data_IF_828405118589
#
_entry.id   IF_828405118589
#
_cell.length_a   1.000
_cell.length_b   1.000
_cell.length_c   1.000
_cell.angle_alpha   90.00
_cell.angle_beta   90.00
_cell.angle_gamma   90.00
#
_symmetry.space_group_name_H-M   'P 1'
#
loop_
_entity.id
_entity.type
_entity.pdbx_description
1 polymer ?
#
# COMPACT_ATOMS: atom_id res chain seq x y z
N UNK A 1 -2.48 20.49 -10.36
CA UNK A 1 -2.68 20.06 -8.61
C UNK A 1 -3.60 18.68 -8.94
N UNK A 2 -3.05 17.48 -9.09
CA UNK A 2 -4.51 16.41 -8.76
C UNK A 2 -5.13 16.63 -7.22
N UNK A 3 -6.61 16.88 -7.55
CA UNK A 3 -7.16 16.85 -6.16
C UNK A 3 -7.18 16.07 -4.79
N UNK A 4 -7.02 14.96 -5.36
CA UNK A 4 -6.51 14.13 -4.00
C UNK A 4 -5.11 14.54 -3.04
N UNK A 5 -4.20 15.55 -3.65
CA UNK A 5 -3.04 15.93 -2.90
C UNK A 5 -3.81 16.80 -1.71
N UNK A 6 -4.81 17.77 -2.42
CA UNK A 6 -5.79 18.69 -1.22
C UNK A 6 -5.96 17.45 -0.03
N UNK A 7 -6.32 16.33 -0.18
CA UNK A 7 -7.12 15.72 1.49
C UNK A 7 -5.43 14.97 1.70
N UNK A 8 -4.83 15.42 1.73
CA UNK A 8 -3.37 14.97 2.32
C UNK A 8 -2.99 15.32 3.37
N UNK A 9 -3.10 15.32 5.33
CA UNK A 9 -2.35 15.99 5.93
C UNK A 9 -1.35 17.30 6.12
N UNK A 10 -1.46 17.99 6.78
CA UNK A 10 -0.37 19.09 6.33
C UNK A 10 1.25 18.87 6.48
N UNK A 11 1.67 17.55 7.28
CA UNK A 11 2.58 17.32 7.51
C UNK A 11 3.49 16.67 6.08
N UNK A 12 2.41 15.82 5.44
CA UNK A 12 2.96 15.00 4.10
C UNK A 12 2.52 16.11 3.34
N UNK A 13 1.90 17.17 3.04
CA UNK A 13 2.07 18.43 1.88
C UNK A 13 3.58 19.34 2.23
N UNK A 14 3.64 19.39 3.49
CA UNK A 14 4.88 20.47 3.55
C UNK A 14 6.10 19.03 2.92
N UNK A 15 6.29 17.93 3.45
CA UNK A 15 7.13 17.46 3.40
C UNK A 15 7.19 17.53 1.56
N UNK A 16 5.98 17.32 0.63
CA UNK A 16 6.61 17.55 -1.05
C UNK A 16 6.42 18.65 -1.09
N UNK A 17 6.10 19.87 -0.55
CA UNK A 17 6.89 21.19 -0.88
C UNK A 17 8.01 21.23 -2.15
N UNK A 18 7.92 21.86 -2.90
CA UNK A 18 9.61 21.66 -4.14
C UNK A 18 9.92 20.22 -4.65
N UNK A 19 8.97 19.23 -4.32
CA UNK A 19 9.32 17.93 -4.36
C UNK A 19 8.13 17.21 -5.37
N UNK A 20 8.73 16.31 -6.46
CA UNK A 20 7.60 14.74 -7.28
C UNK A 20 7.12 14.28 -6.46
N UNK A 21 6.49 13.92 -6.44
CA UNK A 21 5.69 12.85 -5.83
C UNK A 21 5.76 11.72 -6.70
N UNK A 22 6.68 10.30 -6.72
CA UNK A 22 6.95 9.46 -7.67
C UNK A 22 5.84 8.24 -7.84
N UNK A 23 5.90 7.82 -6.46
CA UNK A 23 5.41 6.44 -6.31
C UNK A 23 4.47 6.93 -4.60
N UNK A 24 3.37 6.22 -4.78
CA UNK A 24 2.57 5.82 -3.29
C UNK A 24 2.70 4.46 -2.80
N UNK A 25 2.87 4.18 -1.48
CA UNK A 25 2.91 3.41 -1.52
C UNK A 25 1.43 3.07 -0.22
N UNK A 26 0.62 1.98 -0.12
CA UNK A 26 -0.77 1.73 0.69
C UNK A 26 -0.15 0.56 1.42
N UNK A 27 0.21 0.46 2.82
CA UNK A 27 0.20 -0.65 3.60
C UNK A 27 -1.10 -0.82 4.36
N UNK A 28 -0.73 -2.22 5.14
CA UNK A 28 -1.33 -2.61 6.18
C UNK A 28 -0.74 -3.81 6.70
N UNK A 29 -1.33 -3.91 8.14
CA UNK A 29 -0.94 -5.43 8.48
C UNK A 29 -1.58 -6.67 8.38
N UNK A 30 -0.29 -7.25 8.32
CA UNK A 30 -0.54 -8.96 8.26
C UNK A 30 -0.82 -9.24 9.74
N UNK A 31 -1.24 -10.24 9.77
CA UNK A 31 -1.71 -10.96 11.08
C UNK A 31 -0.57 -11.52 12.24
N UNK A 32 0.84 -11.16 12.03
CA UNK A 32 1.69 -10.99 13.20
C UNK A 32 2.17 -9.86 12.85
N UNK A 33 1.44 -8.53 12.75
CA UNK A 33 1.75 -7.19 12.65
C UNK A 33 3.18 -6.91 11.37
N UNK A 34 3.15 -7.55 10.56
CA UNK A 34 3.99 -6.98 9.48
C UNK A 34 3.58 -6.15 8.85
N UNK A 35 4.07 -4.98 7.80
CA UNK A 35 3.18 -4.17 7.19
C UNK A 35 3.70 -5.13 5.39
N UNK A 36 2.28 -4.87 4.82
CA UNK A 36 1.99 -5.34 3.68
C UNK A 36 1.82 -4.81 2.65
N UNK A 37 1.84 -4.53 1.37
CA UNK A 37 1.11 -3.25 0.84
C UNK A 37 1.56 -3.33 -0.96
N UNK A 38 1.20 -2.35 -1.47
CA UNK A 38 1.39 -1.98 -2.39
C UNK A 38 1.83 -0.76 -2.98
N UNK A 39 2.75 -0.67 -3.69
CA UNK A 39 3.52 0.67 -4.37
C UNK A 39 3.05 0.58 -5.35
N UNK A 40 2.71 2.18 -6.01
CA UNK A 40 2.31 2.18 -7.05
C UNK A 40 2.68 3.68 -7.73
N UNK A 41 2.89 3.94 -8.70
CA UNK A 41 3.14 5.37 -9.26
C UNK A 41 1.94 6.24 -8.96
N UNK A 42 2.69 7.78 -8.66
CA UNK A 42 2.01 8.60 -7.99
C UNK A 42 0.41 9.04 -9.36
N UNK A 43 0.82 8.92 -10.84
CA UNK A 43 0.47 9.12 -12.10
C UNK A 43 -0.37 8.17 -12.06
N UNK A 44 -0.74 6.73 -11.45
CA UNK A 44 -1.85 5.59 -11.31
C UNK A 44 -2.70 5.91 -10.31
N UNK A 45 -1.59 6.06 -8.92
CA UNK A 45 -2.28 6.24 -7.64
C UNK A 45 -3.53 7.71 -8.36
N UNK A 46 -3.62 8.64 -8.81
CA UNK A 46 -4.32 9.97 -9.31
C UNK A 46 -5.64 9.27 -9.91
N UNK A 47 -5.64 7.94 -10.37
CA UNK A 47 -6.84 7.95 -11.41
C UNK A 47 -7.36 6.49 -11.02
N UNK A 48 -7.24 5.97 -9.52
CA UNK A 48 -7.43 5.15 -9.05
C UNK A 48 -8.03 5.08 -7.59
N UNK A 49 -9.13 4.70 -7.51
CA UNK A 49 -10.27 4.72 -5.98
C UNK A 49 -9.64 3.32 -4.99
N UNK A 50 -9.46 2.45 -5.21
CA UNK A 50 -8.78 1.09 -4.69
C UNK A 50 -7.76 0.27 -5.76
N UNK A 51 -7.26 -0.72 -5.12
CA UNK A 51 -6.14 -1.42 -5.64
C UNK A 51 -6.91 -2.66 -5.11
N UNK A 52 -6.66 -4.07 -5.84
CA UNK A 52 -6.31 -5.30 -5.63
C UNK A 52 -5.02 -6.06 -4.97
N UNK A 53 -5.45 -6.55 -4.26
CA UNK A 53 -4.32 -7.51 -3.14
C UNK A 53 -4.91 -8.72 -2.85
N UNK A 54 -4.05 -9.39 -3.35
CA UNK A 54 -4.51 -11.06 -3.10
C UNK A 54 -3.95 -11.85 -1.19
N UNK A 55 -4.96 -12.43 -1.17
CA UNK A 55 -5.60 -12.59 0.16
C UNK A 55 -4.25 -13.53 0.19
N UNK A 56 -3.30 -14.06 -0.48
CA UNK A 56 -2.06 -14.56 -0.26
C UNK A 56 -1.53 -13.90 0.96
N UNK A 57 -1.48 -12.59 0.88
CA UNK A 57 -0.06 -12.09 1.52
C UNK A 57 -0.29 -12.01 3.56
N UNK A 58 -1.14 -12.68 3.67
CA UNK A 58 -1.35 -13.07 4.91
C UNK A 58 -1.11 -14.32 5.35
N UNK A 59 -0.91 -15.09 4.56
CA UNK A 59 -0.54 -16.69 4.78
C UNK A 59 1.24 -16.38 4.52
N UNK A 60 1.84 -15.60 4.20
CA UNK A 60 3.37 -15.67 4.05
C UNK A 60 3.54 -15.53 5.86
N UNK A 61 4.73 -16.54 5.81
CA UNK A 61 5.12 -16.47 7.75
C UNK A 61 5.88 -15.17 7.39
N UNK A 62 6.89 -15.20 8.89
CA UNK A 62 7.80 -14.31 9.53
C UNK A 62 9.23 -14.68 8.79
N UNK A 63 9.45 -15.79 8.81
CA UNK A 63 10.39 -16.54 7.67
C UNK A 63 10.34 -16.05 5.84
N UNK A 64 9.76 -15.76 5.66
CA UNK A 64 8.99 -15.78 4.30
C UNK A 64 8.29 -16.84 3.68
N UNK A 65 8.44 -17.93 4.30
CA UNK A 65 7.73 -19.20 3.21
C UNK A 65 6.12 -19.18 3.55
N UNK A 66 5.64 -19.73 2.72
CA UNK A 66 3.92 -19.87 3.27
C UNK A 66 3.29 -20.97 4.18
N UNK A 67 2.45 -20.28 4.47
CA UNK A 67 1.76 -21.62 5.67
C UNK A 67 0.35 -22.15 4.73
N UNK A 68 0.54 -23.68 5.50
CA UNK A 68 -0.02 -24.20 4.86
C UNK A 68 -1.30 -24.31 4.65
N UNK A 69 -2.02 -23.16 3.84
CA UNK A 69 -3.02 -22.75 3.67
C UNK A 69 -3.63 -23.38 2.37
N UNK A 70 -3.53 -24.44 2.04
CA UNK A 70 -3.67 -25.07 0.70
C UNK A 70 -4.34 -26.41 1.15
N UNK A 71 -5.91 -26.59 1.86
CA UNK A 71 -6.77 -27.88 2.06
C UNK A 71 -6.47 -28.57 0.86
N UNK A 72 -6.66 -30.15 0.91
CA UNK A 72 -6.66 -30.47 -0.31
C UNK A 72 -6.82 -30.60 -1.60
N UNK A 73 -8.22 -29.71 -1.71
CA UNK A 73 -9.08 -29.23 -2.60
C UNK A 73 -8.20 -28.37 -3.69
N UNK A 74 -7.16 -27.55 -3.21
CA UNK A 74 -6.17 -26.85 -3.79
C UNK A 74 -6.90 -25.13 -3.07
N UNK A 75 -6.15 -24.31 -2.98
CA UNK A 75 -6.21 -23.23 -2.68
C UNK A 75 -6.38 -22.10 -3.84
N UNK A 76 -7.24 -21.16 -3.73
CA UNK A 76 -8.06 -19.95 -4.69
C UNK A 76 -7.79 -19.02 -4.13
N UNK A 77 -6.37 -18.18 -5.02
CA UNK A 77 -6.58 -16.76 -4.70
C UNK A 77 -7.54 -15.49 -4.86
N UNK A 78 -8.09 -15.31 -3.67
CA UNK A 78 -9.45 -14.07 -3.27
C UNK A 78 -8.70 -13.31 -3.77
N UNK A 79 -9.06 -12.23 -4.34
CA UNK A 79 -8.91 -10.91 -4.76
C UNK A 79 -9.74 -10.25 -3.28
N UNK A 80 -8.60 -8.41 -2.64
CA UNK A 80 -9.39 -8.04 -2.26
C UNK A 80 -9.07 -6.73 -2.21
N UNK A 81 -10.01 -6.04 -1.58
CA UNK A 81 -10.06 -4.30 -2.32
C UNK A 81 -9.06 -3.69 -1.28
N UNK A 82 -8.17 -3.27 -1.42
CA UNK A 82 -6.95 -2.03 -0.54
C UNK A 82 -7.74 -0.58 -1.19
N UNK A 83 -8.58 -0.05 -0.05
CA UNK A 83 -8.80 1.22 -0.38
C UNK A 83 -7.89 2.32 0.92
N UNK A 84 -7.30 3.06 0.15
CA UNK A 84 -6.35 4.42 0.70
C UNK A 84 -7.20 4.82 1.58
N UNK A 85 -6.32 5.12 2.72
CA UNK A 85 -7.59 6.54 3.55
C UNK A 85 -5.95 7.78 3.88
N UNK A 86 -6.51 8.50 3.39
CA UNK A 86 -6.15 9.84 2.78
C UNK A 86 -5.35 10.28 4.29
N UNK A 87 -6.03 10.06 5.30
CA UNK A 87 -5.84 10.88 6.86
C UNK A 87 -4.89 10.17 7.35
N UNK A 88 -4.66 9.21 6.84
CA UNK A 88 -3.08 8.29 7.57
C UNK A 88 -1.50 8.40 6.62
N UNK A 89 -1.74 9.24 5.26
CA UNK A 89 -0.84 9.69 4.76
C UNK A 89 0.29 10.13 5.50
N UNK A 90 1.33 9.97 5.16
CA UNK A 90 2.99 10.33 5.70
C UNK A 90 3.95 10.32 4.49
N UNK A 91 4.73 11.09 4.53
CA UNK A 91 6.03 10.92 4.22
C UNK A 91 6.92 9.77 4.55
N UNK A 92 7.65 8.98 3.85
CA UNK A 92 8.73 8.24 3.96
C UNK A 92 9.97 8.39 3.31
N UNK A 93 10.13 9.26 4.41
CA UNK A 93 11.47 10.31 4.09
C UNK A 93 13.11 9.09 4.11
N UNK A 94 13.07 8.17 3.95
CA UNK A 94 13.91 7.31 3.83
C UNK A 94 14.18 6.21 2.58
N UNK A 95 13.05 6.31 1.76
CA UNK A 95 13.19 5.81 -0.17
C UNK A 95 14.53 6.48 -0.42
N UNK A 96 15.10 7.36 -0.67
CA UNK A 96 16.11 7.77 -1.30
C UNK A 96 15.50 8.44 -2.49
N UNK A 97 14.42 8.42 -3.50
CA UNK A 97 13.73 8.81 -4.25
C UNK A 97 13.85 10.62 -4.10
N UNK A 98 15.31 11.09 -5.18
CA UNK A 98 15.23 12.34 -4.95
C UNK A 98 15.43 13.03 -6.68
#
# INVERSE_FOLDING_TARGET
MSAWLDTLPEAAKAYLEGRRLDEVECVISDLPGIARGKAVPASKFAKTDYFHLPDSIFYQTITGDWADAADEDGWIEKDMTLKPDMSTATAAPWTGDW
#
